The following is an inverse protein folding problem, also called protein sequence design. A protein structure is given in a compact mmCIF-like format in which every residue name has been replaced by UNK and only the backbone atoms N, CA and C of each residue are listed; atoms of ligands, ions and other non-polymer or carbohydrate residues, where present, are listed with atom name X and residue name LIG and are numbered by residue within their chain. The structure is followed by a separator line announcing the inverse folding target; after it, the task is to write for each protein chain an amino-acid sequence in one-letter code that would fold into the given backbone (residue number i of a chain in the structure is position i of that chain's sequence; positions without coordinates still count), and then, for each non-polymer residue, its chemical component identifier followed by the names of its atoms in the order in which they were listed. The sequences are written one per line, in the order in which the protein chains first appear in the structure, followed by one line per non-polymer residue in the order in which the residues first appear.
data_IF_935913559055
#
_entry.id   IF_935913559055
#
_cell.length_a   1.000
_cell.length_b   1.000
_cell.length_c   1.000
_cell.angle_alpha   90.00
_cell.angle_beta   90.00
_cell.angle_gamma   90.00
#
_symmetry.space_group_name_H-M   'P 1'
#
loop_
_entity.id
_entity.type
_entity.pdbx_description
1 polymer ?
#
# COMPACT_ATOMS: atom_id res chain seq x y z
N UNK A 1 3.96 0.73 -26.16
CA UNK A 1 3.66 1.45 -24.86
C UNK A 1 2.97 0.45 -23.68
N UNK A 2 3.21 0.00 -22.60
CA UNK A 2 2.24 -0.56 -22.15
C UNK A 2 1.07 -0.09 -21.05
N UNK A 3 -0.08 -0.35 -21.19
CA UNK A 3 -1.27 0.17 -21.11
C UNK A 3 -1.24 0.07 -19.53
N UNK A 4 -1.30 0.79 -18.70
CA UNK A 4 -1.30 1.14 -17.00
C UNK A 4 -2.64 0.69 -16.66
N UNK A 5 -2.76 -1.20 -16.69
CA UNK A 5 -4.00 -1.67 -16.46
C UNK A 5 -4.47 -1.46 -14.76
N UNK A 6 -3.96 -0.49 -14.36
CA UNK A 6 -5.05 -0.62 -12.57
C UNK A 6 -5.48 1.24 -12.78
N UNK A 7 -4.82 1.80 -13.69
CA UNK A 7 -4.94 3.31 -13.87
C UNK A 7 -6.49 3.28 -13.29
N UNK A 8 -6.29 4.31 -12.25
CA UNK A 8 -7.97 5.06 -12.04
C UNK A 8 -8.69 4.27 -10.97
N UNK A 9 -8.66 2.72 -11.18
CA UNK A 9 -9.09 1.57 -10.52
C UNK A 9 -8.40 1.89 -8.60
N UNK A 10 -9.60 1.72 -7.87
CA UNK A 10 -9.57 1.84 -6.51
C UNK A 10 -8.73 0.01 -5.83
N UNK A 11 -8.11 -0.17 -5.61
CA UNK A 11 -7.58 -1.27 -4.58
C UNK A 11 -7.45 -1.06 -3.40
N UNK A 12 -8.50 -2.52 -3.08
CA UNK A 12 -8.86 -1.91 -0.98
C UNK A 12 -7.65 -3.25 -0.79
N UNK A 13 -6.92 -3.23 0.18
CA UNK A 13 -5.85 -4.16 0.81
C UNK A 13 -5.71 -4.26 1.87
N UNK A 14 -6.79 -5.02 2.55
CA UNK A 14 -6.21 -5.52 4.43
C UNK A 14 -4.37 -6.11 4.13
N UNK A 15 -3.98 -5.47 5.41
CA UNK A 15 -2.84 -5.98 5.52
C UNK A 15 -1.38 -5.14 4.76
N UNK A 16 -1.83 -4.32 4.06
CA UNK A 16 -0.94 -2.99 3.59
C UNK A 16 0.09 -2.11 4.33
N UNK A 17 0.84 -2.29 5.38
CA UNK A 17 1.36 -1.43 6.31
C UNK A 17 2.83 -1.99 6.30
N UNK A 18 3.14 -3.29 5.63
CA UNK A 18 4.51 -3.69 5.52
C UNK A 18 4.77 -5.36 5.16
N UNK A 19 5.47 -5.83 4.52
CA UNK A 19 5.92 -6.89 3.79
C UNK A 19 5.06 -6.88 2.21
N UNK A 20 4.47 -8.22 2.03
CA UNK A 20 4.11 -8.34 1.09
C UNK A 20 2.91 -7.94 0.62
N UNK A 21 1.90 -7.02 1.08
CA UNK A 21 1.27 -6.39 1.26
C UNK A 21 1.81 -4.98 0.61
N UNK A 22 2.18 -3.99 1.49
CA UNK A 22 3.04 -2.79 0.85
C UNK A 22 3.92 -3.25 -0.45
N UNK A 23 4.64 -4.34 -0.95
CA UNK A 23 5.21 -4.48 -2.42
C UNK A 23 3.74 -4.67 -3.21
N UNK A 24 2.73 -5.55 -2.73
CA UNK A 24 1.79 -5.37 -3.67
C UNK A 24 1.08 -3.99 -3.99
N UNK A 25 1.06 -3.12 -2.63
CA UNK A 25 0.84 -1.51 -2.97
C UNK A 25 1.55 -0.80 -3.60
N UNK A 26 2.85 -0.40 -3.80
CA UNK A 26 3.62 0.04 -4.69
C UNK A 26 3.51 -0.11 -5.82
N UNK A 27 3.57 -1.62 -5.96
CA UNK A 27 3.28 -2.01 -7.40
C UNK A 27 2.06 -1.90 -8.22
N UNK A 28 0.92 -2.03 -7.62
CA UNK A 28 -0.62 -1.02 -8.31
C UNK A 28 -0.43 0.34 -8.08
N UNK A 29 -0.01 0.95 -7.48
CA UNK A 29 0.17 2.24 -7.50
C UNK A 29 1.20 3.06 -8.58
N UNK A 30 2.37 2.14 -8.86
CA UNK A 30 3.00 2.52 -9.93
C UNK A 30 2.36 2.71 -11.42
N UNK A 31 1.23 1.37 -11.47
CA UNK A 31 0.46 1.17 -12.76
C UNK A 31 -1.17 1.93 -12.41
N UNK A 32 -0.84 3.18 -11.89
CA UNK A 32 -1.99 4.22 -11.09
C UNK A 32 -2.97 4.12 -10.63
N UNK A 33 -3.14 2.88 -9.86
CA UNK A 33 -4.14 2.92 -9.08
C UNK A 33 -4.14 3.67 -7.73
N UNK A 34 -5.53 4.30 -7.16
CA UNK A 34 -5.43 4.60 -5.86
C UNK A 34 -5.39 3.18 -5.06
N UNK A 35 -4.91 3.81 -3.58
CA UNK A 35 -4.63 2.75 -2.81
C UNK A 35 -5.28 2.91 -1.23
N UNK A 36 -6.00 2.16 -1.12
CA UNK A 36 -6.93 2.17 0.44
C UNK A 36 -6.30 0.83 1.53
N UNK A 37 -4.74 1.14 2.40
CA UNK A 37 -4.67 0.03 3.11
C UNK A 37 -5.49 0.21 4.27
N UNK A 38 -5.78 -1.02 4.64
CA UNK A 38 -6.66 -1.12 5.79
C UNK A 38 -5.52 -2.18 6.83
N UNK A 39 -4.52 -1.40 7.99
CA UNK A 39 -3.77 -2.00 8.78
C UNK A 39 -4.14 -1.78 10.18
N UNK A 40 -3.71 -2.54 11.07
CA UNK A 40 -3.86 -1.61 12.79
C UNK A 40 -3.20 -1.16 13.32
N UNK A 41 -1.26 -1.24 12.69
CA UNK A 41 -0.08 -0.83 13.14
C UNK A 41 -0.41 1.14 12.59
N UNK A 42 -1.20 1.60 13.66
CA UNK A 42 -1.31 3.51 13.40
C UNK A 42 -0.09 4.19 13.66
N UNK A 43 0.26 3.23 15.15
CA UNK A 43 1.74 4.20 15.58
C UNK A 43 2.40 2.82 15.77
N UNK A 44 4.07 3.51 15.46
CA UNK A 44 5.36 2.21 15.79
C UNK A 44 4.99 1.42 16.95
N UNK A 45 5.42 0.03 16.68
CA UNK A 45 5.11 -0.56 17.44
C UNK A 45 6.56 -1.42 17.66
N UNK A 46 6.98 -1.80 18.73
CA UNK A 46 8.68 -2.15 19.17
C UNK A 46 9.01 -3.44 18.41
N UNK A 47 8.10 -4.15 18.66
CA UNK A 47 8.46 -5.57 17.53
C UNK A 47 8.53 -5.53 15.98
N UNK A 48 7.44 -4.47 15.71
CA UNK A 48 6.91 -4.20 13.81
C UNK A 48 7.68 -2.90 13.37
N UNK A 49 8.02 -3.32 12.30
CA UNK A 49 8.34 -2.19 11.40
C UNK A 49 7.06 -1.08 10.65
N UNK A 50 7.44 -0.15 10.63
CA UNK A 50 6.44 1.16 9.55
C UNK A 50 5.03 1.12 10.43
N UNK A 51 4.20 2.10 9.91
CA UNK A 51 2.83 1.76 10.08
C UNK A 51 2.33 2.14 8.75
N UNK A 52 0.24 2.40 9.12
CA UNK A 52 -0.19 2.43 8.01
C UNK A 52 -0.02 4.18 7.19
N UNK A 53 0.86 5.11 8.16
CA UNK A 53 1.01 6.43 7.59
C UNK A 53 2.50 6.04 6.84
N UNK A 54 3.21 5.17 7.35
CA UNK A 54 4.93 5.45 6.48
C UNK A 54 4.44 4.86 5.15
N UNK A 55 3.56 3.90 4.95
CA UNK A 55 2.99 2.56 3.79
C UNK A 55 2.49 3.81 3.08
N UNK A 56 1.17 5.08 3.57
CA UNK A 56 0.52 5.93 2.49
C UNK A 56 2.10 6.89 1.85
N UNK A 57 2.74 6.74 2.93
CA UNK A 57 3.43 7.88 2.48
C UNK A 57 4.46 7.11 1.57
N UNK A 58 4.86 5.91 0.98
CA UNK A 58 5.39 5.10 0.16
C UNK A 58 4.89 4.83 -1.45
N UNK A 59 3.45 5.36 -1.36
CA UNK A 59 2.70 5.11 -2.30
C UNK A 59 2.34 6.58 -2.93
#
# INVERSE_FOLDING_TARGET
MTEKKLAGKTVLLSGGSRGIGLAIALRCAADGANIAILAKTDTPHPKLEGTVHTAAEAI
#
